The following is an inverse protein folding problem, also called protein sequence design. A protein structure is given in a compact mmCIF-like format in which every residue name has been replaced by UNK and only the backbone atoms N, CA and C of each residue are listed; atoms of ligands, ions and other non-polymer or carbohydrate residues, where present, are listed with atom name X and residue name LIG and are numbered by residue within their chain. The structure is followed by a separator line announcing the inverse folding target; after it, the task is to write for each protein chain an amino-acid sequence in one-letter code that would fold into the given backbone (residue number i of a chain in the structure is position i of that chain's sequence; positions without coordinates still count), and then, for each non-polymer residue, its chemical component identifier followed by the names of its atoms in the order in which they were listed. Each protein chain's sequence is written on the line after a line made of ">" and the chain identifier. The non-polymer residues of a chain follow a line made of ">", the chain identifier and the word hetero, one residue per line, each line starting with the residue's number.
data_IF_448915640317
#
_entry.id   IF_448915640317
#
_cell.length_a   1.000
_cell.length_b   1.000
_cell.length_c   1.000
_cell.angle_alpha   90.00
_cell.angle_beta   90.00
_cell.angle_gamma   90.00
#
_symmetry.space_group_name_H-M   'P 1'
#
loop_
_entity.id
_entity.type
_entity.pdbx_description
1 polymer ?
#
# COMPACT_ATOMS: atom_id res chain seq x y z
N UNK A 1 2.20 0.96 -1.70
CA UNK A 1 2.68 1.86 -0.29
C UNK A 1 1.18 2.49 -0.50
N UNK A 2 0.88 2.28 1.27
CA UNK A 2 -0.28 2.97 1.70
C UNK A 2 0.03 3.10 2.84
N UNK A 3 -1.02 4.56 3.45
CA UNK A 3 -0.69 4.46 5.06
C UNK A 3 -0.48 5.93 5.44
N UNK A 4 -0.52 5.52 6.76
CA UNK A 4 0.17 7.54 7.74
C UNK A 4 -0.73 7.48 8.63
N UNK A 5 -1.33 8.79 8.75
CA UNK A 5 -2.32 9.30 9.65
C UNK A 5 -3.92 9.29 9.92
N UNK A 6 -4.13 9.12 10.69
CA UNK A 6 -6.32 8.63 10.65
C UNK A 6 -6.38 10.15 10.45
N UNK A 7 -7.84 10.21 9.74
CA UNK A 7 -8.15 11.88 9.46
C UNK A 7 -9.83 11.11 9.50
N UNK A 8 -9.97 10.04 10.06
CA UNK A 8 -11.30 9.64 10.27
C UNK A 8 -11.94 8.99 8.56
N UNK A 9 -11.35 8.95 7.89
CA UNK A 9 -12.36 9.10 6.10
C UNK A 9 -12.66 7.32 6.37
N UNK A 10 -13.27 7.36 5.62
CA UNK A 10 -13.55 5.68 5.26
C UNK A 10 -12.85 5.45 4.41
N UNK A 11 -12.10 3.98 4.38
CA UNK A 11 -11.31 3.16 3.39
C UNK A 11 -12.28 2.47 2.37
N UNK A 12 -13.31 1.85 2.54
CA UNK A 12 -13.83 0.90 1.75
C UNK A 12 -13.99 0.81 0.06
N UNK A 13 -13.59 2.28 -0.31
CA UNK A 13 -13.30 2.57 -1.98
C UNK A 13 -12.07 2.35 -2.23
N UNK A 14 -10.85 3.08 -1.50
CA UNK A 14 -9.56 2.49 -1.66
C UNK A 14 -9.06 0.85 -1.20
N UNK A 15 -10.03 0.02 -0.33
CA UNK A 15 -9.80 -1.40 -0.50
C UNK A 15 -10.67 -2.18 -1.33
N UNK A 16 -11.51 -1.66 -2.28
CA UNK A 16 -12.15 -2.13 -3.43
C UNK A 16 -11.15 -1.83 -4.81
N UNK A 17 -10.56 -1.21 -4.75
CA UNK A 17 -9.40 -0.50 -5.79
C UNK A 17 -8.06 -1.16 -5.56
N UNK A 18 -7.69 -1.47 -4.46
CA UNK A 18 -6.65 -2.64 -3.73
C UNK A 18 -6.45 -3.68 -4.37
N UNK A 19 -8.35 -4.62 -4.30
CA UNK A 19 -8.29 -5.62 -4.20
C UNK A 19 -8.70 -5.76 -5.71
N UNK A 20 -8.70 -5.05 -6.57
CA UNK A 20 -9.37 -5.13 -7.97
C UNK A 20 -7.94 -5.40 -8.61
N UNK A 21 -7.21 -4.59 -8.36
CA UNK A 21 -5.74 -4.13 -9.31
C UNK A 21 -4.70 -4.23 -8.67
N UNK A 22 -4.98 -4.54 -7.27
CA UNK A 22 -3.09 -4.84 -7.04
C UNK A 22 -2.31 -5.88 -6.97
N UNK A 23 -1.39 -6.51 -6.99
CA UNK A 23 -0.82 -7.82 -6.55
C UNK A 23 -0.50 -7.56 -5.13
N UNK A 24 0.38 -6.61 -4.70
CA UNK A 24 0.32 -6.51 -3.41
C UNK A 24 -0.18 -4.92 -2.31
N UNK A 25 -0.27 -5.22 -1.57
CA UNK A 25 -0.51 -4.10 -0.49
C UNK A 25 0.03 -3.69 0.63
N UNK A 26 1.21 -3.16 0.58
CA UNK A 26 2.40 -2.68 1.62
C UNK A 26 1.47 -1.76 2.48
N UNK A 27 1.10 -2.03 3.32
CA UNK A 27 0.46 -0.60 4.52
C UNK A 27 1.46 -0.57 5.23
N UNK A 28 1.57 1.01 6.10
CA UNK A 28 2.29 1.68 6.77
C UNK A 28 1.37 2.32 7.81
N UNK A 29 1.76 2.92 9.19
CA UNK A 29 1.43 4.10 9.90
C UNK A 29 -0.24 3.71 10.15
N UNK A 30 -0.34 4.27 11.03
CA UNK A 30 -1.85 4.33 12.21
C UNK A 30 -3.15 3.36 11.40
N UNK A 31 -2.69 3.96 10.20
CA UNK A 31 -4.12 3.83 9.07
C UNK A 31 -3.57 1.85 8.47
N UNK A 32 -2.65 1.48 9.20
CA UNK A 32 -2.65 0.36 8.37
C UNK A 32 -3.54 -0.82 8.38
N UNK A 33 -3.70 -0.82 9.74
CA UNK A 33 -5.12 -1.90 10.06
C UNK A 33 -6.66 -1.52 9.67
N UNK A 34 -6.62 -0.46 9.56
CA UNK A 34 -8.42 -0.18 8.65
C UNK A 34 -7.83 -0.14 7.34
N UNK A 35 -7.22 -0.03 6.65
CA UNK A 35 -7.08 -0.42 5.41
C UNK A 35 -6.93 -1.71 5.09
N UNK A 36 -6.28 -2.30 5.72
CA UNK A 36 -6.31 -4.10 5.38
C UNK A 36 -7.85 -4.56 5.47
N UNK A 37 -8.52 -4.09 6.56
CA UNK A 37 -9.76 -4.28 7.06
C UNK A 37 -10.71 -3.93 5.75
N UNK A 38 -10.68 -2.99 5.47
CA UNK A 38 -11.25 -2.27 4.02
C UNK A 38 -11.03 -3.58 2.87
N UNK A 39 -9.80 -3.93 2.53
CA UNK A 39 -9.37 -4.92 1.20
C UNK A 39 -10.15 -6.53 1.61
N UNK A 40 -9.87 -6.83 3.40
CA UNK A 40 -10.16 -7.89 3.04
C UNK A 40 -12.03 -8.26 3.55
N UNK A 41 -12.73 -6.69 3.59
CA UNK A 41 -13.82 -6.74 3.96
C UNK A 41 -14.76 -6.54 2.38
N UNK A 42 -13.99 -5.88 1.64
CA UNK A 42 -14.17 -5.90 -0.07
C UNK A 42 -14.48 -7.52 -0.29
N UNK A 43 -13.18 -8.25 -0.32
CA UNK A 43 -12.90 -9.45 -0.80
C UNK A 43 -14.09 -10.57 -0.14
N UNK A 44 -14.72 -10.47 0.66
CA UNK A 44 -15.83 -11.38 1.82
C UNK A 44 -17.20 -10.71 1.24
N UNK A 45 -17.15 -9.77 1.22
CA UNK A 45 -18.76 -9.15 0.73
C UNK A 45 -18.56 -9.76 -0.96
N UNK A 46 -17.46 -8.93 -1.79
CA UNK A 46 -18.19 -9.93 -2.93
C UNK A 46 -17.93 -11.20 -3.77
N UNK A 47 -17.46 -11.75 -2.75
CA UNK A 47 -17.31 -13.26 -2.48
C UNK A 47 -18.66 -13.73 -2.58
N UNK A 48 -19.81 -12.97 -0.84
CA UNK A 48 -20.65 -13.61 -0.65
C UNK A 48 -22.10 -12.88 -1.75
N UNK A 49 -21.54 -11.75 -2.46
CA UNK A 49 -22.68 -11.14 -3.73
C UNK A 49 -22.98 -12.08 -5.07
N UNK A 50 -21.65 -13.20 -5.21
CA UNK A 50 -21.46 -13.59 -6.58
C UNK A 50 -21.38 -12.45 -7.45
N UNK A 51 -20.32 -10.87 -6.89
CA UNK A 51 -20.46 -10.12 -8.40
C UNK A 51 -19.41 -10.66 -9.07
N UNK A 52 -19.48 -10.11 -10.55
CA UNK A 52 -18.37 -10.30 -11.49
C UNK A 52 -17.52 -9.79 -11.48
N UNK A 53 -16.98 -9.05 -10.52
CA UNK A 53 -15.52 -8.04 -10.12
C UNK A 53 -14.88 -9.11 -9.94
N UNK A 54 -13.82 -9.14 -11.00
CA UNK A 54 -12.57 -9.70 -10.42
C UNK A 54 -11.62 -9.04 -9.50
N UNK A 55 -11.40 -10.19 -8.70
CA UNK A 55 -10.33 -9.96 -7.53
C UNK A 55 -8.92 -9.93 -8.07
N UNK A 56 -8.32 -9.50 -7.64
CA UNK A 56 -6.86 -9.92 -7.46
C UNK A 56 -6.44 -11.01 -6.49
N UNK A 57 -5.32 -11.70 -6.58
CA UNK A 57 -4.92 -12.53 -5.11
C UNK A 57 -4.24 -11.27 -3.96
N UNK A 58 -4.23 -10.15 -3.63
CA UNK A 58 -3.86 -9.24 -3.60
C UNK A 58 -3.21 -9.50 -1.62
N UNK A 59 -1.67 -9.89 -2.11
CA UNK A 59 -1.26 -10.02 -0.18
C UNK A 59 -1.33 -9.18 0.14
N UNK A 60 -1.08 -8.85 1.59
CA UNK A 60 -1.40 -7.76 2.53
C UNK A 60 -0.12 -7.85 3.31
N UNK A 61 0.25 -7.09 2.88
CA UNK A 61 1.39 -6.52 4.59
C UNK A 61 1.71 -6.01 5.09
N UNK A 62 2.55 -5.81 6.30
CA UNK A 62 2.56 -4.79 7.31
C UNK A 62 3.95 -4.26 7.07
N UNK A 63 4.64 -2.65 7.64
CA UNK A 63 5.51 -2.51 7.44
C UNK A 63 5.74 -1.04 8.74
N UNK A 64 6.70 -1.63 9.42
CA UNK A 64 6.79 -0.13 10.41
C UNK A 64 7.18 1.08 9.72
N UNK A 65 8.48 1.36 8.89
CA UNK A 65 8.29 2.82 8.24
C UNK A 65 8.90 2.57 6.76
N UNK A 66 8.83 3.43 6.04
CA UNK A 66 9.01 3.58 4.53
C UNK A 66 9.92 3.07 3.99
N UNK A 67 11.06 3.22 4.75
CA UNK A 67 12.27 1.74 4.70
C UNK A 67 12.18 0.72 4.04
N UNK A 68 11.56 -0.19 5.17
CA UNK A 68 10.47 -1.33 5.42
C UNK A 68 9.96 -1.73 4.13
N UNK A 69 8.81 -0.73 4.31
CA UNK A 69 8.23 -0.66 3.33
C UNK A 69 8.40 -1.06 1.46
N UNK A 70 9.17 0.11 1.42
CA UNK A 70 10.37 -0.43 0.38
C UNK A 70 10.83 -1.63 -0.20
N UNK A 71 12.09 -2.08 0.98
CA UNK A 71 12.34 -3.24 1.23
C UNK A 71 11.51 -4.43 0.86
N UNK A 72 9.88 -4.72 1.54
CA UNK A 72 9.19 -5.51 0.97
C UNK A 72 8.70 -5.30 -0.23
N UNK A 73 8.37 -3.73 -0.56
CA UNK A 73 8.13 -3.68 -2.27
C UNK A 73 8.86 -4.59 -3.01
N UNK A 74 10.10 -4.17 -3.10
CA UNK A 74 11.25 -4.63 -3.85
C UNK A 74 11.22 -6.61 -3.98
N UNK A 75 11.17 -6.83 -2.81
CA UNK A 75 11.24 -8.37 -2.44
C UNK A 75 9.85 -9.69 -3.35
N UNK A 76 8.93 -8.01 -3.36
CA UNK A 76 7.59 -8.86 -4.09
C UNK A 76 7.23 -8.44 -4.97
N UNK A 77 8.01 -7.20 -5.81
CA UNK A 77 8.00 -6.81 -7.42
C UNK A 77 9.11 -7.69 -8.07
N UNK A 78 8.30 -8.27 -9.48
CA UNK A 78 8.98 -8.77 -10.43
C UNK A 78 9.18 -7.95 -11.37
N UNK A 79 9.98 -8.35 -12.84
CA UNK A 79 10.14 -7.38 -13.45
C UNK A 79 9.13 -7.43 -14.50
N UNK A 80 8.68 -5.77 -14.68
CA UNK A 80 7.65 -5.09 -15.15
C UNK A 80 6.02 -5.03 -14.50
N UNK A 81 6.58 -5.69 -12.82
CA UNK A 81 5.59 -4.65 -12.04
C UNK A 81 5.83 -3.14 -11.72
N UNK A 82 5.05 -2.49 -11.21
CA UNK A 82 4.68 -0.83 -10.48
C UNK A 82 4.67 -0.98 -9.30
N UNK A 83 5.65 -0.33 -8.38
CA UNK A 83 5.35 0.14 -7.11
C UNK A 83 5.12 1.64 -6.80
N UNK A 84 4.10 1.30 -6.63
CA UNK A 84 3.59 2.86 -6.21
C UNK A 84 3.53 3.00 -5.11
N UNK A 85 4.13 4.48 -4.62
CA UNK A 85 3.57 5.20 -3.26
C UNK A 85 2.45 5.77 -3.10
N UNK A 86 1.37 5.38 -2.79
CA UNK A 86 -0.14 6.25 -2.83
C UNK A 86 -0.59 6.20 -1.24
N UNK A 87 -0.24 7.29 -0.68
CA UNK A 87 -0.66 6.96 1.06
C UNK A 87 -2.24 7.33 1.46
N UNK A 88 -2.95 8.02 0.26
CA UNK A 88 -4.41 7.74 0.68
C UNK A 88 -4.59 8.97 2.13
N UNK A 89 -3.52 9.27 2.74
CA UNK A 89 -3.40 10.30 4.04
C UNK A 89 -2.72 11.38 3.79
N UNK A 90 -2.45 12.11 4.93
CA UNK A 90 -1.67 13.58 5.19
C UNK A 90 -0.16 12.76 5.85
N UNK A 91 0.80 13.39 5.59
CA UNK A 91 2.18 12.78 5.63
C UNK A 91 2.83 13.28 7.06
N UNK A 92 1.46 14.17 7.96
CA UNK A 92 2.18 14.92 8.95
C UNK A 92 2.61 13.27 10.08
N UNK A 93 2.28 12.75 10.15
CA UNK A 93 3.09 11.66 11.36
C UNK A 93 4.40 11.04 11.22
N UNK A 94 4.94 11.22 9.97
CA UNK A 94 5.83 10.91 9.77
C UNK A 94 7.15 11.58 9.02
N UNK A 95 7.01 12.36 8.47
CA UNK A 95 7.30 13.70 7.51
C UNK A 95 6.72 15.25 7.72
N UNK A 96 7.88 15.84 7.17
CA UNK A 96 7.17 17.42 7.52
C UNK A 96 6.21 17.87 6.58
N UNK A 97 6.19 17.02 5.40
CA UNK A 97 5.67 17.03 4.09
C UNK A 97 5.58 16.64 3.25
N UNK A 98 4.44 15.77 2.12
CA UNK A 98 4.85 14.96 1.33
C UNK A 98 5.89 14.74 0.13
N UNK A 99 6.62 16.14 0.03
CA UNK A 99 7.69 16.34 -0.98
C UNK A 99 8.95 15.46 -0.17
N UNK A 100 9.00 15.58 1.00
CA UNK A 100 9.79 15.20 2.16
C UNK A 100 9.52 13.50 1.81
N UNK A 101 9.01 13.01 2.25
CA UNK A 101 7.77 11.41 1.64
C UNK A 101 8.68 11.12 0.37
N UNK A 102 8.03 11.70 -0.73
CA UNK A 102 8.74 11.51 -1.93
C UNK A 102 9.94 11.03 -2.68
N UNK A 103 11.09 12.26 -2.05
CA UNK A 103 12.33 12.04 -1.70
C UNK A 103 12.73 11.01 -1.24
N UNK A 104 12.17 11.27 0.03
CA UNK A 104 12.66 9.62 0.39
C UNK A 104 12.38 8.30 0.16
N UNK A 105 11.33 8.64 -0.51
CA UNK A 105 10.82 7.22 -1.18
C UNK A 105 11.90 7.09 -2.56
N UNK A 106 11.92 8.35 -3.45
CA UNK A 106 12.74 7.97 -4.47
C UNK A 106 14.14 7.76 -4.09
N UNK A 107 15.16 8.26 -3.09
CA UNK A 107 15.97 8.04 -2.25
C UNK A 107 16.06 6.29 -2.07
N UNK A 108 15.23 6.04 -1.05
CA UNK A 108 15.40 4.09 -0.86
C UNK A 108 14.91 3.61 -2.17
N UNK A 109 14.17 4.35 -3.10
CA UNK A 109 14.22 2.85 -4.41
C UNK A 109 15.47 3.48 -5.09
N UNK A 110 16.12 4.11 -5.05
CA UNK A 110 17.84 4.29 -5.92
C UNK A 110 18.87 3.01 -4.93
N UNK A 111 18.70 3.24 -3.58
CA UNK A 111 19.39 2.37 -2.91
C UNK A 111 19.35 0.99 -3.03
N UNK A 112 17.80 0.64 -3.27
CA UNK A 112 17.14 -1.00 -3.43
C UNK A 112 17.96 -1.46 -4.35
N UNK A 113 17.74 -0.34 -5.63
CA UNK A 113 17.75 -1.22 -6.57
C UNK A 113 19.70 -1.14 -7.18
N UNK A 114 20.04 -0.58 -6.69
CA UNK A 114 21.17 -0.96 -6.69
C UNK A 114 22.16 -1.97 -6.25
N UNK A 115 21.46 -2.60 -5.16
CA UNK A 115 21.40 -3.85 -4.46
C UNK A 115 21.36 -5.34 -5.13
N UNK A 116 20.67 -5.21 -6.76
CA UNK A 116 20.27 -5.77 -7.37
C UNK A 116 21.50 -6.06 -8.64
N UNK A 117 22.62 -5.28 -8.92
CA UNK A 117 23.17 -5.61 -9.58
C UNK A 117 24.65 -6.57 -8.98
#
# INVERSE_FOLDING_TARGET
>A
IAGGYDKDIPFDKLGEKIAEKAKAAILIGTTAPKIASAINNTKTSLRAKRSNLQLRNTKIELADSLADAVQLANQLAEAGDVVLLSPACASYDMFENYEQRGREFTRLVQETGNLRQ
#
